data_IF_394410079685
#
_entry.id   IF_394410079685
#
_cell.length_a   1.000
_cell.length_b   1.000
_cell.length_c   1.000
_cell.angle_alpha   90.00
_cell.angle_beta   90.00
_cell.angle_gamma   90.00
#
_symmetry.space_group_name_H-M   'P 1'
#
loop_
_entity.id
_entity.type
_entity.pdbx_description
1 polymer ?
#
# COMPACT_ATOMS: atom_id res chain seq x y z
N UNK A 1 -1.88 -29.55 -8.02
CA UNK A 1 -3.08 -27.70 -8.39
C UNK A 1 -3.63 -27.11 -7.71
N UNK A 2 -4.69 -28.45 -7.13
CA UNK A 2 -5.60 -27.99 -6.33
C UNK A 2 -5.24 -27.70 -5.03
N UNK A 3 -4.14 -27.47 -4.36
CA UNK A 3 -3.50 -27.14 -2.83
C UNK A 3 -3.42 -25.77 -3.07
N UNK A 4 -2.61 -25.11 -4.22
CA UNK A 4 -2.53 -23.68 -4.40
C UNK A 4 -3.72 -23.08 -4.60
N UNK A 5 -4.50 -23.30 -5.13
CA UNK A 5 -5.86 -22.95 -5.24
C UNK A 5 -6.54 -22.19 -3.88
N UNK A 6 -6.73 -23.41 -3.09
CA UNK A 6 -7.27 -23.09 -1.54
C UNK A 6 -6.33 -22.32 -1.08
N UNK A 7 -4.82 -22.19 -1.31
CA UNK A 7 -4.40 -21.19 -0.15
C UNK A 7 -4.41 -19.79 -0.22
N UNK A 8 -4.74 -19.46 -1.83
CA UNK A 8 -4.71 -18.48 -2.45
C UNK A 8 -5.91 -17.53 -2.01
N UNK A 9 -7.45 -18.67 -1.82
CA UNK A 9 -8.70 -17.97 -1.30
C UNK A 9 -8.59 -18.05 -0.32
N UNK A 10 -8.22 -18.86 0.67
CA UNK A 10 -8.29 -18.87 2.03
C UNK A 10 -7.65 -17.02 2.67
N UNK A 11 -6.49 -16.96 1.74
CA UNK A 11 -6.05 -15.50 1.93
C UNK A 11 -6.72 -14.40 1.97
N UNK A 12 -7.58 -14.71 0.71
CA UNK A 12 -8.67 -13.60 0.11
C UNK A 12 -9.55 -13.58 1.14
N UNK A 13 -10.10 -14.33 1.50
CA UNK A 13 -11.16 -14.52 2.66
C UNK A 13 -11.23 -13.62 3.90
N UNK A 14 -10.16 -14.21 4.08
CA UNK A 14 -9.45 -13.51 5.58
C UNK A 14 -9.31 -12.09 5.33
N UNK A 15 -8.49 -11.70 4.47
CA UNK A 15 -8.72 -10.02 4.24
C UNK A 15 -10.10 -9.73 3.80
N UNK A 16 -11.50 -10.52 3.95
CA UNK A 16 -12.10 -9.45 3.65
C UNK A 16 -13.41 -9.89 5.19
N UNK A 17 -13.36 -10.42 5.48
CA UNK A 17 -13.30 -11.15 6.87
C UNK A 17 -12.90 -10.18 8.26
N UNK A 18 -12.03 -9.46 7.86
CA UNK A 18 -11.08 -8.85 8.74
C UNK A 18 -11.58 -7.53 8.03
N UNK A 19 -11.68 -7.33 7.04
CA UNK A 19 -12.08 -5.97 6.49
C UNK A 19 -13.73 -5.82 7.24
N UNK A 20 -14.24 -6.82 6.94
CA UNK A 20 -15.84 -6.50 7.46
C UNK A 20 -15.73 -6.45 9.47
N UNK A 21 -15.21 -7.59 9.87
CA UNK A 21 -14.94 -7.19 11.03
C UNK A 21 -14.74 -5.76 11.70
N UNK A 22 -13.34 -5.37 10.98
CA UNK A 22 -13.20 -4.02 11.62
C UNK A 22 -14.01 -2.86 11.39
N UNK A 23 -14.81 -2.88 10.36
CA UNK A 23 -15.85 -1.87 9.87
C UNK A 23 -17.03 -2.11 11.19
N UNK A 24 -17.39 -3.54 11.23
CA UNK A 24 -18.18 -3.91 12.56
C UNK A 24 -17.94 -2.89 13.87
N UNK A 25 -16.54 -2.45 13.75
CA UNK A 25 -15.67 -2.91 15.47
C UNK A 25 -15.41 -1.60 15.49
N UNK A 26 -16.94 -0.36 14.60
CA UNK A 26 -16.28 1.30 14.73
C UNK A 26 -16.81 1.65 15.53
N UNK A 27 -16.30 2.17 16.82
CA UNK A 27 -16.60 2.70 17.74
C UNK A 27 -17.05 4.60 17.31
N UNK A 28 -17.82 5.07 17.18
CA UNK A 28 -17.79 6.26 16.75
C UNK A 28 -16.67 7.69 16.75
N UNK A 29 -15.56 7.62 16.92
CA UNK A 29 -14.83 8.62 17.43
C UNK A 29 -13.79 8.03 16.27
N UNK A 30 -13.71 9.11 15.09
CA UNK A 30 -12.83 9.05 14.37
C UNK A 30 -11.27 9.29 14.67
N UNK A 31 -10.67 8.07 15.51
CA UNK A 31 -9.18 7.64 16.33
C UNK A 31 -7.76 7.32 14.82
N UNK A 32 -7.00 7.64 15.79
CA UNK A 32 -5.79 7.26 14.55
C UNK A 32 -5.82 5.24 14.20
N UNK A 33 -6.47 5.26 14.50
CA UNK A 33 -6.88 3.38 14.27
C UNK A 33 -7.69 3.44 12.70
N UNK A 34 -8.47 4.28 12.75
CA UNK A 34 -9.21 4.46 11.81
C UNK A 34 -8.32 4.75 10.38
N UNK A 35 -7.20 5.22 10.29
CA UNK A 35 -6.43 4.91 9.41
C UNK A 35 -5.70 3.56 8.78
N UNK A 36 -5.81 2.46 9.89
CA UNK A 36 -6.39 1.00 9.53
C UNK A 36 -6.92 0.53 7.69
N UNK A 37 -8.22 1.09 8.24
CA UNK A 37 -8.99 1.56 6.78
C UNK A 37 -8.39 1.56 5.56
N UNK A 38 -7.93 2.57 5.94
CA UNK A 38 -7.55 3.12 4.36
C UNK A 38 -6.27 2.60 4.07
N UNK A 39 -5.16 2.01 4.52
CA UNK A 39 -4.20 1.04 4.43
C UNK A 39 -4.79 -0.28 3.94
N UNK A 40 -6.08 -0.77 4.41
CA UNK A 40 -6.30 -1.96 3.73
C UNK A 40 -7.16 -1.78 2.56
N UNK A 41 -8.08 -0.94 2.29
CA UNK A 41 -8.69 -0.52 1.01
C UNK A 41 -7.38 -0.38 -0.20
N UNK A 42 -6.25 0.32 0.54
CA UNK A 42 -4.99 0.96 -0.45
C UNK A 42 -4.47 -0.38 -1.19
N UNK A 43 -4.31 -1.35 0.03
CA UNK A 43 -3.61 -3.13 -0.04
C UNK A 43 -4.63 -3.41 -1.28
N UNK A 44 -5.64 -3.45 -0.93
CA UNK A 44 -6.74 -4.49 -1.59
C UNK A 44 -6.67 -3.96 -2.89
N UNK A 45 -7.02 -2.24 -3.35
CA UNK A 45 -6.86 -2.29 -4.57
C UNK A 45 -5.70 -2.13 -5.53
N UNK A 46 -4.21 -2.16 -4.87
CA UNK A 46 -2.84 -2.36 -5.14
C UNK A 46 -2.87 -4.05 -5.69
N UNK A 47 -3.65 -5.04 -4.67
CA UNK A 47 -3.44 -6.19 -4.86
C UNK A 47 -4.68 -6.72 -6.09
N UNK A 48 -5.86 -6.43 -6.51
CA UNK A 48 -6.86 -6.32 -7.56
C UNK A 48 -6.27 -5.89 -8.88
N UNK A 49 -5.39 -4.82 -8.82
CA UNK A 49 -4.89 -4.49 -10.25
C UNK A 49 -3.94 -5.29 -10.60
N UNK A 50 -2.88 -5.77 -9.97
CA UNK A 50 -2.14 -6.75 -10.29
C UNK A 50 -3.17 -7.54 -10.82
N UNK A 51 -3.94 -8.10 -9.88
CA UNK A 51 -4.53 -9.67 -10.29
C UNK A 51 -5.47 -9.38 -11.64
N UNK A 52 -5.89 -8.09 -11.87
CA UNK A 52 -6.69 -8.03 -13.05
C UNK A 52 -6.24 -7.67 -14.05
N UNK A 53 -4.56 -6.86 -14.21
CA UNK A 53 -4.24 -6.83 -14.89
C UNK A 53 -3.26 -8.11 -15.55
N UNK A 54 -3.64 -9.12 -14.96
CA UNK A 54 -2.81 -10.59 -15.95
C UNK A 54 -3.88 -10.99 -16.91
N UNK A 55 -5.40 -10.66 -16.64
CA UNK A 55 -6.72 -11.19 -17.63
C UNK A 55 -6.69 -10.01 -18.42
N UNK A 56 -6.59 -8.73 -18.68
CA UNK A 56 -7.27 -7.55 -19.27
C UNK A 56 -6.41 -7.32 -20.30
N UNK A 57 -4.73 -7.64 -20.69
CA UNK A 57 -4.04 -7.48 -21.50
C UNK A 57 -3.79 -6.03 -21.82
N UNK A 58 -2.63 -5.56 -22.28
CA UNK A 58 -2.03 -4.44 -22.54
C UNK A 58 -2.99 -3.09 -23.51
N UNK A 59 -3.48 -2.35 -22.85
CA UNK A 59 -3.81 -1.23 -23.50
C UNK A 59 -4.45 0.36 -22.39
N UNK A 60 -4.45 1.20 -22.31
CA UNK A 60 -4.99 2.54 -21.81
C UNK A 60 -5.08 2.45 -20.38
N UNK A 61 -6.36 1.60 -20.16
CA UNK A 61 -7.03 1.51 -19.20
C UNK A 61 -6.58 0.72 -17.96
N UNK A 62 -5.03 -0.50 -18.54
CA UNK A 62 -4.37 -0.55 -17.80
C UNK A 62 -3.15 0.23 -17.20
N UNK A 63 -2.95 0.84 -17.97
CA UNK A 63 -1.82 2.28 -17.33
C UNK A 63 -2.30 2.81 -16.22
N UNK A 64 -3.60 3.46 -16.98
CA UNK A 64 -4.46 4.70 -15.70
C UNK A 64 -4.41 3.76 -14.37
N UNK A 65 -4.59 2.50 -14.53
CA UNK A 65 -4.71 1.56 -13.41
C UNK A 65 -3.72 1.53 -12.13
N UNK A 66 -2.81 1.08 -13.43
CA UNK A 66 -1.37 1.30 -12.85
C UNK A 66 -0.63 2.66 -11.89
N UNK A 67 -1.12 3.59 -12.68
CA UNK A 67 -0.58 4.98 -12.21
C UNK A 67 -1.96 5.18 -11.09
N UNK A 68 -3.01 4.78 -10.85
CA UNK A 68 -3.99 4.71 -9.52
C UNK A 68 -3.03 4.15 -8.28
N UNK A 69 -2.37 2.90 -8.88
CA UNK A 69 -1.86 1.95 -8.16
C UNK A 69 -0.77 2.72 -6.88
N UNK A 70 0.66 3.54 -7.78
CA UNK A 70 1.91 4.50 -7.66
C UNK A 70 0.81 5.94 -6.54
N UNK A 71 -0.51 6.27 -7.49
CA UNK A 71 -0.88 7.20 -6.41
C UNK A 71 -1.27 6.85 -5.01
N UNK A 72 -1.78 5.79 -5.10
CA UNK A 72 -2.65 5.71 -3.63
C UNK A 72 -1.26 4.76 -2.61
N UNK A 73 -0.12 4.16 -3.19
CA UNK A 73 0.88 3.78 -2.44
C UNK A 73 1.54 5.24 -1.86
N UNK A 74 1.83 5.75 -2.47
CA UNK A 74 2.64 6.85 -2.16
C UNK A 74 1.76 8.26 -1.03
N UNK A 75 0.29 7.91 -0.87
CA UNK A 75 -0.48 8.60 -0.27
C UNK A 75 -0.77 7.68 1.63
N UNK A 76 -0.69 6.63 0.98
CA UNK A 76 -1.26 5.50 2.13
C UNK A 76 -0.28 4.76 2.78
N UNK A 77 0.51 4.52 2.18
CA UNK A 77 1.47 3.82 2.85
C UNK A 77 2.18 4.63 3.85
N UNK A 78 2.93 5.56 3.68
CA UNK A 78 3.39 6.65 4.69
C UNK A 78 1.98 6.62 5.93
N UNK A 79 1.02 6.34 5.79
CA UNK A 79 0.23 6.44 6.95
C UNK A 79 0.10 5.93 7.75
N UNK A 80 0.38 4.33 7.82
CA UNK A 80 1.33 3.31 8.33
C UNK A 80 2.08 4.25 10.12
N UNK A 81 2.35 5.10 9.31
CA UNK A 81 3.62 5.74 10.51
C UNK A 81 2.15 5.88 12.00
N UNK A 82 1.33 7.01 11.53
CA UNK A 82 0.60 7.20 12.24
C UNK A 82 -0.76 6.12 12.80
N UNK A 83 -0.26 5.23 12.13
CA UNK A 83 -1.46 4.03 12.68
C UNK A 83 -0.64 3.37 13.91
N UNK A 84 0.63 3.11 13.51
CA UNK A 84 1.33 2.48 14.47
C UNK A 84 2.24 2.99 15.90
N UNK A 85 1.75 4.59 15.62
CA UNK A 85 1.66 5.67 16.74
C UNK A 85 0.45 5.33 17.74
N UNK A 86 -0.84 5.09 17.02
CA UNK A 86 -2.01 5.56 17.40
C UNK A 86 -2.16 3.50 17.97
N UNK A 87 -1.25 2.48 17.67
CA UNK A 87 -1.45 1.41 18.53
C UNK A 87 -0.32 1.63 19.12
N UNK A 88 0.62 2.07 19.82
CA UNK A 88 1.65 2.44 20.64
C UNK A 88 1.30 2.96 22.05
N UNK A 89 0.07 3.88 21.45
CA UNK A 89 -0.04 4.84 22.26
C UNK A 89 -1.09 4.65 23.54
N UNK A 90 -2.04 3.57 22.29
CA UNK A 90 -3.02 2.49 23.37
C UNK A 90 -2.05 1.29 23.93
N UNK A 91 -1.30 0.77 23.34
CA UNK A 91 -0.04 -0.08 24.79
C UNK A 91 0.31 0.87 26.03
N UNK A 92 -0.06 2.00 26.10
CA UNK A 92 0.07 2.95 26.87
C UNK A 92 1.93 2.74 27.43
N UNK A 93 2.86 2.52 26.25
CA UNK A 93 4.32 2.79 26.47
C UNK A 93 4.42 4.21 26.81
N UNK A 94 5.22 4.42 27.60
CA UNK A 94 5.23 5.61 28.39
C UNK A 94 5.59 6.55 28.01
N UNK A 95 7.14 6.28 27.04
CA UNK A 95 7.74 7.36 25.94
C UNK A 95 6.41 7.91 24.95
N UNK A 96 5.56 7.17 24.95
CA UNK A 96 4.93 7.59 23.47
C UNK A 96 3.63 8.66 23.83
N UNK A 97 3.57 8.90 25.24
CA UNK A 97 2.51 9.79 25.75
C UNK A 97 3.15 11.29 25.52
N UNK A 98 4.21 11.63 25.27
CA UNK A 98 5.00 13.18 24.47
C UNK A 98 4.44 13.48 23.66
N UNK A 99 4.08 14.37 23.17
CA UNK A 99 3.75 15.65 22.38
C UNK A 99 4.56 15.67 21.27
N UNK A 100 5.88 15.29 21.51
CA UNK A 100 7.26 15.66 20.97
C UNK A 100 6.50 14.25 19.95
N UNK A 101 7.09 12.99 20.67
CA UNK A 101 6.67 11.67 19.33
C UNK A 101 5.05 11.63 18.79
N UNK A 102 4.27 12.41 19.01
CA UNK A 102 3.19 12.70 18.20
C UNK A 102 3.45 13.74 16.76
N UNK A 103 4.32 14.52 17.18
CA UNK A 103 4.82 14.87 15.75
C UNK A 103 5.69 15.22 15.19
N UNK A 104 6.36 14.30 15.11
CA UNK A 104 7.30 13.19 15.02
C UNK A 104 6.89 12.32 14.38
N UNK A 105 5.57 11.62 14.44
CA UNK A 105 5.33 10.06 13.54
C UNK A 105 4.76 11.27 12.54
N UNK A 106 3.67 12.47 12.88
CA UNK A 106 3.10 13.20 11.97
C UNK A 106 4.93 13.70 10.76
N UNK A 107 5.46 14.02 11.15
CA UNK A 107 6.53 14.49 10.45
C UNK A 107 7.33 13.43 9.53
N UNK A 108 7.62 12.09 10.35
CA UNK A 108 8.01 11.19 9.01
C UNK A 108 6.96 10.69 8.12
N UNK A 109 5.71 10.99 8.69
CA UNK A 109 4.57 10.11 7.59
C UNK A 109 4.68 10.88 6.35
N UNK A 110 4.47 12.71 6.68
CA UNK A 110 4.45 13.55 5.79
C UNK A 110 5.38 13.88 5.03
N UNK A 111 6.62 13.74 5.70
CA UNK A 111 8.02 13.90 4.79
C UNK A 111 8.11 12.27 3.59
N UNK A 112 7.87 11.51 4.25
CA UNK A 112 7.65 10.19 3.14
C UNK A 112 6.41 10.38 2.47
N UNK A 113 5.36 10.75 3.02
CA UNK A 113 4.83 11.06 1.28
C UNK A 113 4.98 12.25 0.78
N UNK A 114 6.11 13.07 0.80
CA UNK A 114 6.78 14.17 0.06
C UNK A 114 7.84 13.27 -1.13
N UNK A 115 8.65 12.43 -0.23
CA UNK A 115 9.50 11.51 -0.91
C UNK A 115 8.73 10.60 -1.98
N UNK A 116 7.57 9.42 -1.69
CA UNK A 116 6.93 9.37 -2.47
C UNK A 116 6.17 9.74 -3.63
N UNK A 117 5.76 10.72 -3.14
CA UNK A 117 4.67 11.70 -4.51
C UNK A 117 5.88 12.39 -5.41
N UNK A 118 7.47 12.64 -4.87
CA UNK A 118 8.10 12.79 -5.68
C UNK A 118 8.71 12.24 -7.11
N UNK A 119 8.66 10.86 -6.23
CA UNK A 119 9.41 9.50 -7.26
C UNK A 119 8.05 9.35 -7.87
N UNK A 120 6.59 9.36 -7.80
CA UNK A 120 5.85 9.62 -8.43
C UNK A 120 5.03 10.41 -9.55
N UNK A 121 5.92 11.49 -9.76
CA UNK A 121 5.90 12.93 -10.46
C UNK A 121 6.79 12.61 -11.28
N UNK A 122 7.77 11.53 -11.18
CA UNK A 122 8.95 11.79 -12.00
C UNK A 122 9.03 10.26 -12.59
N UNK A 123 7.28 9.48 -12.47
CA UNK A 123 7.64 8.51 -12.74
C UNK A 123 7.43 8.45 -14.63
N UNK A 124 8.02 7.83 -15.34
CA UNK A 124 8.14 7.62 -16.84
C UNK A 124 7.69 6.26 -17.09
N UNK A 125 6.47 6.16 -17.15
CA UNK A 125 5.85 4.49 -17.26
C UNK A 125 6.28 4.16 -18.81
N UNK A 126 7.22 3.42 -18.86
CA UNK A 126 7.69 2.23 -19.92
C UNK A 126 7.35 1.36 -19.94
N UNK A 127 6.51 0.86 -21.03
CA UNK A 127 5.61 -0.56 -20.66
C UNK A 127 6.80 -1.46 -20.95
N UNK A 128 7.37 -2.26 -20.27
CA UNK A 128 8.34 -3.41 -20.43
C UNK A 128 8.14 -4.65 -20.51
N UNK A 129 8.25 -5.46 -21.49
CA UNK A 129 7.97 -7.08 -21.08
C UNK A 129 8.93 -7.99 -20.58
N UNK A 130 8.61 -8.93 -19.46
CA UNK A 130 9.44 -9.45 -18.91
C UNK A 130 8.47 -10.32 -18.86
N UNK A 131 8.98 -12.37 -19.21
CA UNK A 131 8.60 -13.47 -18.72
C UNK A 131 7.06 -12.80 -19.18
N UNK A 132 5.90 -13.14 -19.83
CA UNK A 132 4.45 -13.08 -19.87
C UNK A 132 3.99 -12.36 -18.74
N UNK A 133 4.20 -11.81 -17.99
CA UNK A 133 4.04 -10.61 -16.65
C UNK A 133 3.95 -9.28 -17.44
N UNK A 134 3.11 -8.26 -17.18
CA UNK A 134 3.57 -6.82 -17.03
C UNK A 134 3.83 -6.64 -16.10
N UNK A 135 5.24 -6.03 -15.85
CA UNK A 135 5.17 -5.13 -14.58
C UNK A 135 5.89 -3.74 -15.11
N UNK A 136 5.40 -2.76 -14.58
CA UNK A 136 5.25 -1.07 -14.50
C UNK A 136 7.13 -1.25 -13.66
N UNK A 137 7.88 -1.00 -14.03
CA UNK A 137 9.32 -0.81 -13.44
C UNK A 137 9.55 0.60 -13.08
N UNK A 138 10.35 1.28 -12.11
CA UNK A 138 10.58 2.41 -12.13
C UNK A 138 12.31 2.25 -12.78
N UNK A 139 12.43 3.48 -13.59
CA UNK A 139 14.19 2.74 -14.32
C UNK A 139 15.51 3.34 -13.14
N UNK A 140 14.74 3.53 -11.67
CA UNK A 140 16.36 3.27 -10.84
C UNK A 140 16.73 2.28 -10.33
N UNK A 141 16.10 1.09 -11.33
CA UNK A 141 16.83 -0.09 -10.52
C UNK A 141 17.40 -0.49 -12.01
N UNK A 142 17.71 -0.10 -12.91
CA UNK A 142 18.89 -0.42 -13.90
C UNK A 142 19.96 0.79 -14.11
N UNK A 143 20.57 0.26 -12.87
CA UNK A 143 22.05 0.77 -12.62
C UNK A 143 22.40 0.21 -11.75
N UNK A 144 22.54 -1.34 -11.93
CA UNK A 144 23.65 -2.17 -11.35
C UNK A 144 23.56 -2.90 -12.86
N UNK A 145 25.15 -2.86 -13.54
CA UNK A 145 25.38 -3.41 -14.63
C UNK A 145 24.94 -5.01 -14.74
N UNK A 146 24.85 -5.76 -15.22
CA UNK A 146 25.02 -7.50 -15.10
C UNK A 146 26.95 -7.96 -15.34
N UNK A 147 26.93 -8.02 -13.75
CA UNK A 147 27.95 -9.35 -13.69
C UNK A 147 27.84 -10.28 -13.28
N UNK A 148 28.00 -11.18 -14.46
CA UNK A 148 27.85 -12.77 -14.75
C UNK A 148 27.03 -13.20 -15.21
#
# INVERSE_FOLDING_TARGET
>A
MQLLDVEDTISHTAYIILFIWTFRSSQKELTYRSFLYIIIIGLLYDNLILAVGRFVGTGDLLEILNLGRYWIHALVTPTLVLFTYGILKLAEVNWMKSNIVKWLSVFVALLLSVIEILVVVQLELNPVWIMGFFNTYQLLQVIIPPHI
#
